data_IF_338689378466
#
_entry.id   IF_338689378466
#
_cell.length_a   1.000
_cell.length_b   1.000
_cell.length_c   1.000
_cell.angle_alpha   90.00
_cell.angle_beta   90.00
_cell.angle_gamma   90.00
#
_symmetry.space_group_name_H-M   'P 1'
#
loop_
_entity.id
_entity.type
_entity.pdbx_description
1 polymer ?
#
# COMPACT_ATOMS: atom_id res chain seq x y z
N UNK A 1 -17.88 23.38 -20.12
CA UNK A 1 -17.65 21.93 -20.45
C UNK A 1 -17.25 21.01 -19.29
N UNK A 2 -18.04 20.70 -18.07
CA UNK A 2 -18.03 20.37 -16.88
C UNK A 2 -16.88 18.96 -17.61
N UNK A 3 -15.80 18.67 -16.69
CA UNK A 3 -15.19 17.36 -16.77
C UNK A 3 -16.11 16.98 -15.71
N UNK A 4 -16.71 16.19 -15.82
CA UNK A 4 -17.11 14.96 -14.71
C UNK A 4 -15.47 14.21 -14.27
N UNK A 5 -15.27 14.95 -12.97
CA UNK A 5 -14.28 14.24 -12.34
C UNK A 5 -14.69 13.09 -11.02
N UNK A 6 -15.32 12.20 -12.46
CA UNK A 6 -15.61 10.92 -11.72
C UNK A 6 -14.45 10.01 -11.34
N UNK A 7 -14.47 10.22 -10.11
CA UNK A 7 -13.73 9.85 -8.82
C UNK A 7 -13.35 8.63 -9.32
N UNK A 8 -12.27 7.61 -9.73
CA UNK A 8 -12.20 6.20 -10.54
C UNK A 8 -12.51 5.28 -9.13
N UNK A 9 -13.71 4.45 -9.64
CA UNK A 9 -14.25 3.49 -9.09
C UNK A 9 -13.22 2.77 -8.49
N UNK A 10 -13.45 2.18 -7.60
CA UNK A 10 -12.74 1.32 -7.09
C UNK A 10 -13.03 -0.31 -7.42
N UNK A 11 -12.22 -0.67 -7.62
CA UNK A 11 -12.15 -2.82 -8.14
C UNK A 11 -11.54 -3.03 -7.33
N UNK A 12 -12.32 -4.03 -7.14
CA UNK A 12 -11.91 -5.13 -5.85
C UNK A 12 -11.64 -6.03 -6.99
N UNK A 13 -9.58 -6.70 -6.66
CA UNK A 13 -9.23 -7.71 -7.54
C UNK A 13 -8.68 -8.82 -6.58
N UNK A 14 -8.77 -9.85 -7.37
CA UNK A 14 -8.89 -11.40 -6.72
C UNK A 14 -7.29 -11.99 -7.08
N UNK A 15 -6.18 -12.40 -6.75
CA UNK A 15 -5.51 -13.31 -6.81
C UNK A 15 -5.44 -14.63 -7.25
N UNK A 16 -4.80 -15.44 -7.90
CA UNK A 16 -5.02 -17.12 -8.41
C UNK A 16 -4.89 -17.60 -6.57
N UNK A 17 -3.85 -16.93 -5.85
CA UNK A 17 -4.13 -17.92 -4.43
C UNK A 17 -5.39 -17.24 -3.61
N UNK A 18 -6.38 -16.13 -3.94
CA UNK A 18 -6.90 -15.83 -3.27
C UNK A 18 -7.32 -14.85 -2.24
N UNK A 19 -6.02 -14.07 -1.88
CA UNK A 19 -5.82 -12.72 -1.98
C UNK A 19 -6.70 -11.84 -2.66
N UNK A 20 -7.41 -10.80 -2.00
CA UNK A 20 -8.27 -9.74 -2.60
C UNK A 20 -7.41 -8.39 -2.30
N UNK A 21 -7.54 -7.46 -3.43
CA UNK A 21 -7.08 -6.08 -3.25
C UNK A 21 -8.42 -5.22 -3.90
N UNK A 22 -8.57 -3.84 -2.85
CA UNK A 22 -8.94 -3.03 -3.48
C UNK A 22 -8.25 -1.95 -4.34
N UNK A 23 -8.83 -1.41 -5.31
CA UNK A 23 -7.81 -0.60 -6.16
C UNK A 23 -8.60 0.39 -6.99
N UNK A 24 -8.20 1.71 -6.67
CA UNK A 24 -8.78 2.81 -7.61
C UNK A 24 -7.72 2.84 -9.11
N UNK A 25 -6.67 3.42 -8.66
CA UNK A 25 -5.58 3.66 -9.95
C UNK A 25 -5.54 2.63 -11.09
N UNK A 26 -5.52 3.66 -12.36
CA UNK A 26 -5.93 2.41 -13.56
C UNK A 26 -4.32 1.67 -13.57
N UNK A 27 -3.27 2.35 -13.09
CA UNK A 27 -2.02 1.94 -13.33
C UNK A 27 -1.79 0.58 -12.87
N UNK A 28 -2.13 0.72 -11.50
CA UNK A 28 -2.05 -0.66 -10.29
C UNK A 28 -3.34 -1.72 -10.84
N UNK A 29 -4.06 -1.25 -11.45
CA UNK A 29 -4.94 -2.69 -11.88
C UNK A 29 -4.39 -2.76 -13.55
N UNK A 30 -3.68 -2.54 -14.32
CA UNK A 30 -2.98 -2.80 -15.86
C UNK A 30 -1.98 -3.52 -14.64
N UNK A 31 -1.40 -3.42 -13.68
CA UNK A 31 -0.08 -4.38 -13.11
C UNK A 31 -0.74 -5.52 -12.53
N UNK A 32 -1.87 -5.16 -12.02
CA UNK A 32 -2.58 -6.67 -11.40
C UNK A 32 -2.79 -7.53 -12.47
N UNK A 33 -3.87 -7.16 -13.52
CA UNK A 33 -4.01 -7.57 -14.71
C UNK A 33 -3.16 -8.93 -15.37
N UNK A 34 -1.69 -8.16 -15.49
CA UNK A 34 -0.22 -8.34 -15.64
C UNK A 34 0.28 -9.61 -14.80
N UNK A 35 -0.10 -9.43 -13.53
CA UNK A 35 0.39 -10.48 -12.57
C UNK A 35 -0.49 -11.57 -12.15
N UNK A 36 -1.94 -11.59 -13.48
CA UNK A 36 -2.49 -12.51 -13.33
C UNK A 36 -4.05 -12.79 -12.23
N UNK A 37 -4.02 -11.28 -11.17
CA UNK A 37 -5.30 -11.02 -10.69
C UNK A 37 -6.28 -10.70 -11.74
N UNK A 38 -7.50 -10.87 -11.15
CA UNK A 38 -8.73 -10.51 -11.97
C UNK A 38 -9.60 -9.51 -11.15
N UNK A 39 -10.41 -9.11 -11.99
CA UNK A 39 -12.02 -8.40 -11.23
C UNK A 39 -12.45 -9.29 -10.70
N UNK A 40 -13.08 -9.03 -9.31
CA UNK A 40 -14.20 -9.77 -8.79
C UNK A 40 -14.90 -10.02 -9.57
N UNK A 41 -16.04 -8.78 -9.91
CA UNK A 41 -16.72 -8.72 -11.04
C UNK A 41 -16.70 -10.03 -11.74
N UNK A 42 -15.77 -9.62 -12.89
CA UNK A 42 -14.92 -10.59 -13.41
C UNK A 42 -15.35 -11.93 -13.46
N UNK A 43 -14.83 -12.22 -12.24
CA UNK A 43 -15.11 -14.24 -11.65
C UNK A 43 -16.28 -14.53 -11.81
N UNK A 44 -16.85 -13.34 -10.98
CA UNK A 44 -18.75 -13.61 -10.32
C UNK A 44 -19.44 -13.91 -11.89
N UNK A 45 -19.28 -12.82 -12.71
CA UNK A 45 -19.85 -13.40 -14.33
C UNK A 45 -19.36 -14.61 -14.98
N UNK A 46 -17.89 -14.96 -14.37
CA UNK A 46 -17.65 -16.63 -15.31
C UNK A 46 -17.79 -17.40 -14.15
N UNK A 47 -18.23 -17.00 -13.50
CA UNK A 47 -18.70 -18.12 -12.40
C UNK A 47 -20.09 -18.77 -12.86
N UNK A 48 -20.93 -17.79 -12.82
CA UNK A 48 -22.64 -17.78 -13.60
C UNK A 48 -22.30 -18.39 -14.42
N UNK A 49 -21.50 -18.37 -15.30
CA UNK A 49 -21.71 -19.10 -16.54
C UNK A 49 -20.71 -20.69 -16.74
N UNK A 50 -20.67 -20.90 -15.16
CA UNK A 50 -19.80 -22.44 -14.98
C UNK A 50 -18.48 -22.61 -15.11
N UNK A 51 -17.93 -21.46 -15.22
CA UNK A 51 -16.58 -21.49 -15.47
C UNK A 51 -15.66 -22.01 -13.97
N UNK A 52 -15.16 -22.98 -14.12
CA UNK A 52 -14.70 -23.89 -13.26
C UNK A 52 -13.46 -22.84 -12.34
N UNK A 53 -12.70 -22.46 -13.35
CA UNK A 53 -11.54 -21.75 -13.00
C UNK A 53 -11.86 -20.24 -11.83
N UNK A 54 -12.58 -19.96 -12.56
CA UNK A 54 -13.01 -18.57 -11.72
C UNK A 54 -13.98 -19.20 -10.64
N UNK A 55 -14.28 -20.24 -10.43
CA UNK A 55 -15.23 -21.02 -9.02
C UNK A 55 -14.21 -20.97 -8.32
N UNK A 56 -12.90 -22.18 -8.52
CA UNK A 56 -11.81 -22.03 -7.96
C UNK A 56 -11.63 -20.87 -7.28
N UNK A 57 -11.34 -19.85 -8.34
CA UNK A 57 -10.54 -18.52 -7.20
C UNK A 57 -11.58 -17.51 -6.94
N UNK A 58 -13.03 -17.82 -6.69
CA UNK A 58 -13.86 -17.12 -5.67
C UNK A 58 -13.97 -18.16 -4.44
N UNK A 59 -13.49 -19.34 -4.60
CA UNK A 59 -13.71 -20.65 -3.31
C UNK A 59 -12.01 -20.09 -2.67
N UNK A 60 -10.76 -19.98 -3.16
CA UNK A 60 -9.47 -19.64 -2.75
C UNK A 60 -9.62 -18.26 -1.72
N UNK A 61 -10.66 -17.16 -2.51
CA UNK A 61 -10.78 -16.29 -1.78
C UNK A 61 -11.60 -16.11 -0.42
N UNK A 62 -12.20 -16.79 -0.67
CA UNK A 62 -13.39 -17.38 0.92
C UNK A 62 -12.46 -17.56 1.53
N UNK A 63 -11.85 -18.26 2.01
CA UNK A 63 -10.58 -19.63 2.36
C UNK A 63 -9.58 -18.51 2.78
N UNK A 64 -9.07 -17.88 1.82
CA UNK A 64 -7.97 -17.20 2.46
C UNK A 64 -8.71 -15.59 3.27
N UNK A 65 -9.98 -15.41 3.13
CA UNK A 65 -10.44 -14.49 3.95
C UNK A 65 -10.88 -15.03 5.25
N UNK A 66 -11.37 -16.34 5.56
CA UNK A 66 -11.59 -17.19 6.65
C UNK A 66 -10.68 -17.24 7.51
N UNK A 67 -9.30 -17.11 6.78
CA UNK A 67 -7.77 -17.36 7.31
C UNK A 67 -7.47 -16.49 8.31
N UNK A 68 -7.53 -15.58 7.37
CA UNK A 68 -7.15 -13.86 7.81
C UNK A 68 -8.02 -13.58 8.70
N UNK A 69 -9.41 -13.57 9.20
CA UNK A 69 -10.31 -13.15 9.84
C UNK A 69 -10.12 -14.08 11.32
N UNK A 70 -10.15 -15.37 11.25
CA UNK A 70 -9.12 -16.42 12.25
C UNK A 70 -7.71 -16.16 12.73
N UNK A 71 -6.93 -15.49 11.95
CA UNK A 71 -5.39 -15.14 12.55
C UNK A 71 -5.83 -13.74 13.26
N UNK A 72 -6.68 -13.23 12.80
CA UNK A 72 -7.09 -11.62 13.80
C UNK A 72 -7.95 -11.65 15.09
N UNK A 73 -8.97 -12.97 15.09
CA UNK A 73 -9.67 -13.24 16.17
C UNK A 73 -8.44 -13.90 16.81
N UNK A 74 -7.32 -14.63 16.75
CA UNK A 74 -6.38 -15.08 17.81
C UNK A 74 -5.69 -14.21 18.34
N UNK A 75 -4.98 -13.18 17.14
CA UNK A 75 -4.52 -12.06 17.77
C UNK A 75 -5.15 -11.03 18.42
N UNK A 76 -6.41 -11.27 18.34
CA UNK A 76 -7.19 -9.96 19.65
C UNK A 76 -7.57 -10.85 20.42
N UNK A 77 -7.54 -12.61 20.83
CA UNK A 77 -7.62 -13.18 21.97
C UNK A 77 -6.25 -12.81 22.67
N UNK A 78 -5.74 -13.13 22.48
CA UNK A 78 -3.88 -12.75 23.19
C UNK A 78 -3.36 -11.58 23.42
N UNK A 79 -4.24 -10.57 22.26
CA UNK A 79 -3.55 -8.91 23.21
C UNK A 79 -4.16 -7.86 23.16
N UNK A 80 -5.83 -8.37 23.05
CA UNK A 80 -6.90 -8.19 23.41
C UNK A 80 -6.56 -6.82 24.42
N UNK A 81 -6.20 -6.07 24.78
CA UNK A 81 -6.66 -4.67 24.84
C UNK A 81 -7.03 -4.39 23.79
N UNK A 82 -8.31 -4.11 23.27
CA UNK A 82 -8.66 -2.88 22.23
C UNK A 82 -8.41 -1.81 22.52
N UNK A 83 -7.60 -0.88 22.40
CA UNK A 83 -7.07 0.60 22.48
C UNK A 83 -8.67 0.86 21.34
N UNK A 84 -9.75 1.59 21.77
CA UNK A 84 -9.64 2.16 20.24
C UNK A 84 -8.99 3.16 19.47
N UNK A 85 -9.08 2.91 18.15
CA UNK A 85 -8.49 3.28 17.43
C UNK A 85 -9.37 5.21 17.80
N UNK A 86 -8.86 5.79 18.71
CA UNK A 86 -8.61 6.82 18.99
C UNK A 86 -8.25 7.77 17.58
N UNK A 87 -8.95 8.26 17.11
CA UNK A 87 -8.61 9.13 15.95
C UNK A 87 -7.48 10.06 16.26
N UNK A 88 -6.44 9.80 15.60
CA UNK A 88 -5.69 10.37 15.06
C UNK A 88 -5.46 12.15 14.45
N UNK A 89 -5.83 12.67 15.26
CA UNK A 89 -5.60 13.85 15.85
C UNK A 89 -4.51 14.02 16.09
N UNK A 90 -3.43 13.92 14.97
CA UNK A 90 -2.14 13.85 15.90
C UNK A 90 -1.52 15.79 15.92
N UNK A 91 -1.74 16.08 16.97
CA UNK A 91 -1.57 17.10 17.62
C UNK A 91 0.15 17.01 17.65
N UNK A 92 0.40 17.88 16.96
CA UNK A 92 2.52 17.41 17.05
C UNK A 92 2.74 18.16 18.23
N UNK A 93 3.07 18.30 19.12
CA UNK A 93 3.66 18.78 20.32
C UNK A 93 5.11 19.05 19.71
N UNK A 94 5.77 20.06 19.09
CA UNK A 94 6.97 19.89 18.83
C UNK A 94 7.78 20.03 20.13
N UNK A 95 8.78 19.15 20.15
CA UNK A 95 9.66 18.71 21.34
C UNK A 95 10.32 19.78 21.77
N UNK A 96 10.24 20.53 22.90
CA UNK A 96 11.31 21.85 23.26
C UNK A 96 12.84 21.19 22.91
N UNK A 97 13.68 22.53 22.10
CA UNK A 97 14.63 22.54 21.30
C UNK A 97 15.76 21.41 22.06
N UNK A 98 16.69 20.83 21.32
CA UNK A 98 18.00 20.39 21.02
C UNK A 98 18.70 21.71 20.90
N UNK A 99 19.04 22.99 21.69
CA UNK A 99 19.96 24.02 21.71
C UNK A 99 21.45 23.31 21.36
N UNK A 100 21.80 22.65 21.08
CA UNK A 100 22.71 22.90 20.71
C UNK A 100 23.55 23.05 18.91
N UNK A 101 23.37 24.85 18.87
CA UNK A 101 23.61 25.62 17.84
C UNK A 101 25.34 25.86 17.99
N UNK A 102 26.15 24.75 17.72
CA UNK A 102 27.81 25.07 17.20
C UNK A 102 27.77 26.14 15.54
N UNK A 103 27.76 27.14 15.65
CA UNK A 103 28.20 27.98 14.95
C UNK A 103 28.35 29.58 14.90
N UNK A 104 29.97 29.35 14.99
CA UNK A 104 30.88 30.37 14.49
C UNK A 104 32.36 29.59 13.99
N UNK A 105 32.70 29.48 13.44
CA UNK A 105 34.19 30.02 12.68
C UNK A 105 34.02 30.29 11.07
N UNK A 106 33.59 31.46 10.56
CA UNK A 106 34.05 32.30 9.88
C UNK A 106 35.48 32.32 9.63
N UNK A 107 36.24 31.95 9.11
CA UNK A 107 37.88 32.32 8.39
C UNK A 107 37.66 31.88 6.62
N UNK A 108 37.53 32.69 5.80
CA UNK A 108 38.74 33.31 4.71
C UNK A 108 39.73 32.31 4.44
N UNK A 109 40.46 32.45 3.36
CA UNK A 109 40.00 32.40 1.93
C UNK A 109 41.17 31.51 1.20
N UNK A 110 40.88 32.06 0.05
CA UNK A 110 42.38 31.59 -1.43
C UNK A 110 42.69 30.17 -1.75
N UNK A 111 41.81 30.21 -3.30
CA UNK A 111 42.88 29.95 -4.50
C UNK A 111 42.91 28.41 -4.84
N UNK A 112 41.43 28.58 -5.76
CA UNK A 112 41.94 27.77 -7.19
C UNK A 112 43.04 26.16 -7.21
N UNK A 113 42.57 25.78 -8.81
CA UNK A 113 41.86 25.56 -9.59
C UNK A 113 41.74 23.35 -9.57
N UNK A 114 40.93 22.28 -10.13
CA UNK A 114 40.96 21.35 -10.67
C UNK A 114 42.23 21.11 -11.37
N UNK A 115 43.32 19.85 -11.15
CA UNK A 115 43.83 19.08 -12.37
C UNK A 115 43.79 17.75 -11.79
N UNK A 116 43.18 16.63 -12.43
CA UNK A 116 44.40 15.78 -13.62
C UNK A 116 43.81 14.31 -13.01
N UNK A 117 43.37 13.35 -13.45
CA UNK A 117 43.23 12.27 -14.38
C UNK A 117 44.67 11.47 -13.68
N UNK A 118 44.40 10.23 -13.39
CA UNK A 118 44.54 8.83 -13.54
C UNK A 118 45.84 8.59 -12.62
N UNK A 119 45.38 7.53 -12.11
CA UNK A 119 46.08 5.99 -11.89
C UNK A 119 47.36 5.22 -11.97
N UNK A 120 47.52 4.75 -10.85
CA UNK A 120 48.11 3.75 -11.05
C UNK A 120 47.78 2.99 -9.88
#
# INVERSE_FOLDING_TARGET
MSHDDQAPAEIVFVAPGGATQSVQSPVAQVRLRAAGWRPRTELEALAARQDPTARAHLARAAAYQQRRDAEQAEREARFGVSAPVADSTRRIVPAPGDDNHAAAAADEDDARPPRGRKST
#
